data_IF_154699682870
#
_entry.id   IF_154699682870
#
_cell.length_a   1.000
_cell.length_b   1.000
_cell.length_c   1.000
_cell.angle_alpha   90.00
_cell.angle_beta   90.00
_cell.angle_gamma   90.00
#
_symmetry.space_group_name_H-M   'P 1'
#
loop_
_entity.id
_entity.type
_entity.pdbx_description
1 polymer ?
#
# COMPACT_ATOMS: atom_id res chain seq x y z
N UNK A 1 14.16 -3.60 2.18
CA UNK A 1 13.73 -3.89 3.50
C UNK A 1 12.25 -3.00 2.99
N UNK A 2 11.21 -3.55 2.53
CA UNK A 2 10.17 -3.35 2.34
C UNK A 2 9.40 -4.58 1.71
N UNK A 3 8.40 -4.71 0.62
CA UNK A 3 7.92 -6.05 -0.07
C UNK A 3 8.45 -6.79 -0.41
N UNK A 4 9.37 -5.79 -1.16
CA UNK A 4 10.39 -6.35 -2.23
C UNK A 4 9.96 -6.95 -4.08
N UNK A 5 8.86 -6.18 -3.93
CA UNK A 5 7.74 -6.09 -4.98
C UNK A 5 9.08 -5.52 -6.39
N UNK A 6 9.41 -6.09 -7.38
CA UNK A 6 9.50 -5.18 -8.69
C UNK A 6 8.78 -4.67 -10.06
N UNK A 7 9.39 -3.98 -10.65
CA UNK A 7 8.20 -3.55 -11.77
C UNK A 7 8.13 -4.90 -12.26
N UNK A 8 8.60 -5.76 -12.37
CA UNK A 8 8.59 -7.38 -13.35
C UNK A 8 6.75 -7.83 -13.03
N UNK A 9 6.91 -8.10 -11.34
CA UNK A 9 6.05 -8.30 -10.38
C UNK A 9 4.33 -7.74 -11.27
N UNK A 10 4.64 -5.97 -11.19
CA UNK A 10 3.46 -5.12 -11.48
C UNK A 10 3.10 -5.51 -13.18
N UNK A 11 4.20 -5.91 -13.81
CA UNK A 11 3.56 -6.23 -15.04
C UNK A 11 2.76 -7.24 -15.40
N UNK A 12 3.16 -8.45 -14.75
CA UNK A 12 2.64 -9.64 -14.40
C UNK A 12 1.38 -9.36 -14.11
N UNK A 13 0.82 -8.72 -13.12
CA UNK A 13 -0.19 -8.23 -12.36
C UNK A 13 -1.18 -7.92 -13.24
N UNK A 14 -0.21 -6.94 -14.11
CA UNK A 14 -1.25 -5.98 -15.41
C UNK A 14 -1.84 -7.01 -16.39
N UNK A 15 -0.63 -8.31 -16.79
CA UNK A 15 -1.07 -9.05 -17.75
C UNK A 15 -2.04 -9.98 -17.65
N UNK A 16 -2.14 -10.28 -16.31
CA UNK A 16 -3.49 -10.68 -15.61
C UNK A 16 -5.07 -9.85 -15.68
N UNK A 17 -4.45 -9.26 -16.11
CA UNK A 17 -6.09 -7.94 -16.36
C UNK A 17 -6.53 -7.08 -15.15
N UNK A 18 -5.56 -7.26 -13.93
CA UNK A 18 -5.43 -6.44 -13.08
C UNK A 18 -5.43 -4.67 -13.77
N UNK A 19 -6.40 -3.78 -12.83
CA UNK A 19 -6.41 -2.66 -13.82
C UNK A 19 -6.62 -1.14 -12.40
N UNK A 20 -6.76 -1.68 -11.39
CA UNK A 20 -6.92 -0.72 -9.58
C UNK A 20 -5.56 -1.35 -9.16
N UNK A 21 -5.55 -0.43 -8.78
CA UNK A 21 -4.35 0.05 -7.62
C UNK A 21 -4.79 -0.87 -6.38
N UNK A 22 -5.77 -1.09 -5.88
CA UNK A 22 -6.56 -1.61 -4.66
C UNK A 22 -6.31 -3.80 -4.66
N UNK A 23 -6.33 -3.55 -6.23
CA UNK A 23 -6.45 -4.74 -6.36
C UNK A 23 -4.88 -5.44 -6.66
N UNK A 24 -3.67 -4.26 -7.13
CA UNK A 24 -2.34 -4.72 -6.85
C UNK A 24 -2.20 -5.11 -5.71
N UNK A 25 -2.68 -3.94 -4.80
CA UNK A 25 -2.24 -3.48 -3.80
C UNK A 25 -2.23 -5.10 -2.61
N UNK A 26 -3.52 -5.60 -2.78
CA UNK A 26 -3.32 -6.51 -2.20
C UNK A 26 -2.76 -8.26 -2.88
N UNK A 27 -2.44 -7.97 -4.07
CA UNK A 27 -1.91 -9.05 -4.78
C UNK A 27 -0.60 -9.24 -4.39
N UNK A 28 0.22 -8.16 -4.81
CA UNK A 28 1.54 -7.80 -4.60
C UNK A 28 2.14 -7.21 -2.97
N UNK A 29 1.46 -7.30 -2.30
CA UNK A 29 1.56 -6.50 -0.92
C UNK A 29 1.98 -4.53 -1.11
N UNK A 30 2.02 -4.38 -1.87
CA UNK A 30 2.51 -2.78 -2.38
C UNK A 30 2.12 -1.42 -1.53
N UNK A 31 2.99 -1.27 -0.46
CA UNK A 31 2.22 -0.39 0.17
C UNK A 31 2.10 -0.58 2.00
N UNK A 32 2.05 -2.22 1.90
CA UNK A 32 2.27 -2.62 3.36
C UNK A 32 3.26 -3.18 3.78
N UNK A 33 4.67 -1.89 4.08
CA UNK A 33 5.60 -2.05 4.71
C UNK A 33 5.49 -1.18 5.56
N UNK A 34 6.92 -0.52 6.18
CA UNK A 34 6.43 0.27 7.72
C UNK A 34 5.94 1.72 7.48
N UNK A 35 6.24 2.21 5.90
CA UNK A 35 6.32 3.69 5.55
C UNK A 35 4.90 3.56 5.26
N UNK A 36 4.38 2.86 5.18
CA UNK A 36 2.57 2.79 4.28
C UNK A 36 2.54 3.21 3.28
N UNK A 37 3.70 2.78 2.13
CA UNK A 37 3.47 3.25 1.10
C UNK A 37 3.73 4.69 0.61
N UNK A 38 4.27 5.55 1.36
CA UNK A 38 4.33 6.64 0.97
C UNK A 38 5.41 7.33 0.00
N UNK A 39 6.45 6.09 -0.47
CA UNK A 39 7.61 5.72 -0.86
C UNK A 39 6.82 5.52 -2.53
N UNK A 40 6.44 3.86 -2.56
CA UNK A 40 6.64 3.40 -3.26
C UNK A 40 4.91 3.83 -4.34
N UNK A 41 3.93 4.06 -3.77
CA UNK A 41 2.28 4.11 -4.24
C UNK A 41 2.81 5.16 -5.11
N UNK A 42 2.80 6.93 -5.23
CA UNK A 42 3.68 7.30 -5.90
C UNK A 42 4.02 6.85 -7.15
N UNK A 43 5.18 6.19 -6.94
CA UNK A 43 5.94 5.38 -8.40
C UNK A 43 4.74 4.60 -8.65
N UNK A 44 4.61 4.08 -8.29
CA UNK A 44 3.33 2.82 -8.62
C UNK A 44 2.07 3.54 -9.55
N UNK A 45 1.43 4.70 -9.07
CA UNK A 45 0.16 5.40 -10.05
C UNK A 45 0.98 5.67 -11.35
N UNK A 46 2.49 6.48 -11.24
CA UNK A 46 3.21 7.00 -12.38
C UNK A 46 3.55 5.68 -13.12
N UNK A 47 3.82 4.90 -12.68
CA UNK A 47 3.98 3.70 -13.71
C UNK A 47 2.76 2.98 -14.44
N UNK A 48 1.86 2.87 -13.93
CA UNK A 48 0.49 2.46 -14.09
C UNK A 48 0.10 3.08 -15.18
N UNK A 49 -0.34 4.41 -14.96
CA UNK A 49 -0.23 5.06 -15.70
C UNK A 49 -0.04 5.03 -16.88
N UNK A 50 0.94 5.14 -17.35
CA UNK A 50 2.17 5.20 -18.24
C UNK A 50 1.43 4.10 -18.93
N UNK A 51 1.21 2.65 -18.47
CA UNK A 51 1.34 1.31 -18.74
C UNK A 51 -0.16 1.26 -19.35
N UNK A 52 -0.79 1.92 -18.73
CA UNK A 52 -2.65 1.75 -18.83
C UNK A 52 -2.83 2.85 -20.22
N UNK A 53 -2.09 4.00 -20.21
CA UNK A 53 -2.51 4.73 -21.26
C UNK A 53 -3.54 5.75 -20.43
N UNK A 54 -3.28 5.66 -19.05
CA UNK A 54 -5.06 6.49 -18.33
C UNK A 54 -4.14 7.65 -17.42
N UNK A 55 -5.01 9.09 -17.34
CA UNK A 55 -4.62 9.78 -16.48
C UNK A 55 -4.17 9.42 -14.69
N UNK A 56 -3.49 9.71 -14.06
CA UNK A 56 -3.13 9.18 -13.03
C UNK A 56 -4.31 9.58 -12.01
N UNK A 57 -4.96 10.94 -12.53
CA UNK A 57 -6.32 10.86 -11.51
C UNK A 57 -7.68 10.11 -11.45
N UNK A 58 -7.77 8.96 -12.55
CA UNK A 58 -8.11 7.75 -12.83
C UNK A 58 -7.90 6.62 -11.50
N UNK A 59 -6.57 6.53 -11.68
CA UNK A 59 -5.99 5.95 -10.42
C UNK A 59 -6.14 5.90 -8.89
N UNK A 60 -7.45 5.41 -8.39
CA UNK A 60 -7.11 5.99 -7.03
C UNK A 60 -6.39 5.65 -6.14
N UNK A 61 -6.07 6.71 -5.25
CA UNK A 61 -5.45 6.10 -4.46
C UNK A 61 -5.89 5.22 -3.11
N UNK A 62 -4.93 4.61 -2.68
CA UNK A 62 -5.59 3.43 -1.87
C UNK A 62 -5.47 4.00 -0.34
N UNK A 63 -7.03 3.65 0.56
CA UNK A 63 -7.43 4.01 1.50
C UNK A 63 -6.26 4.46 2.78
N UNK A 64 -6.06 5.23 3.36
CA UNK A 64 -5.06 5.63 4.04
C UNK A 64 -6.10 5.37 5.29
N UNK A 65 -5.49 4.66 6.06
CA UNK A 65 -6.11 3.73 7.71
C UNK A 65 -5.28 4.63 8.76
N UNK A 66 -5.64 5.14 9.95
CA UNK A 66 -4.77 5.53 11.15
C UNK A 66 -4.21 3.86 11.32
N UNK A 67 -3.37 4.26 12.90
CA UNK A 67 -2.55 5.27 13.07
C UNK A 67 -1.35 5.47 11.91
N UNK A 68 -0.87 6.85 11.13
CA UNK A 68 -0.47 7.15 9.90
C UNK A 68 0.92 6.58 10.36
N UNK A 69 1.77 6.55 11.32
CA UNK A 69 2.87 5.65 11.56
C UNK A 69 2.70 4.80 12.33
N UNK A 70 3.79 3.83 12.65
CA UNK A 70 3.75 2.71 13.60
C UNK A 70 4.00 3.15 14.96
N UNK A 71 2.92 3.31 16.10
CA UNK A 71 2.70 3.59 17.37
C UNK A 71 2.72 2.31 18.28
N UNK A 72 3.69 2.29 19.19
CA UNK A 72 3.15 1.46 19.81
C UNK A 72 2.44 0.72 20.84
N UNK A 73 1.52 -0.05 20.86
CA UNK A 73 0.16 -0.73 21.08
C UNK A 73 -0.08 -0.66 22.81
N UNK A 74 0.88 -0.24 23.40
CA UNK A 74 0.99 0.24 24.79
C UNK A 74 -0.21 1.74 24.60
N UNK A 75 -0.18 2.08 24.08
CA UNK A 75 -0.65 3.55 23.65
C UNK A 75 -2.24 3.30 23.41
N UNK A 76 -2.80 2.47 23.09
CA UNK A 76 -3.96 2.42 22.95
C UNK A 76 -4.81 1.24 23.80
N UNK A 77 -3.65 0.69 24.95
CA UNK A 77 -4.17 0.10 26.26
C UNK A 77 -4.46 0.17 27.10
N UNK A 78 -5.76 0.68 27.64
CA UNK A 78 -6.16 1.11 29.11
C UNK A 78 -6.13 0.48 29.78
N UNK A 79 -4.72 -0.03 30.49
CA UNK A 79 -4.16 -1.60 30.96
C UNK A 79 -4.94 -0.58 32.67
N UNK A 80 -6.07 -1.19 33.61
CA UNK A 80 -6.41 -1.19 34.92
C UNK A 80 -5.31 -1.96 35.51
N UNK A 81 -4.34 -1.80 35.98
CA UNK A 81 -3.55 -3.02 37.52
C UNK A 81 -4.82 -3.26 38.42
N UNK A 82 -5.60 -4.21 38.00
CA UNK A 82 -6.37 -4.64 39.33
C UNK A 82 -5.12 -4.84 40.13
N UNK A 83 -4.62 -4.57 41.75
CA UNK A 83 -3.59 -5.18 42.54
C UNK A 83 -4.65 -6.12 43.18
N UNK A 84 -3.68 -7.35 42.73
CA UNK A 84 -4.45 -8.99 43.65
C UNK A 84 -3.84 -8.40 44.87
#
# INVERSE_FOLDING_TARGET
>A
MCEKVTLEDVDKALKEGIRDLESLKRKLRIGMGPCQGRFCIPALISYVSRKLGVPPEKLAYPIVRPPLEPVPAKLFLQVKYDEI
#
